data_IF_654092874432
#
_entry.id   IF_654092874432
#
_cell.length_a   1.000
_cell.length_b   1.000
_cell.length_c   1.000
_cell.angle_alpha   90.00
_cell.angle_beta   90.00
_cell.angle_gamma   90.00
#
_symmetry.space_group_name_H-M   'P 1'
#
loop_
_entity.id
_entity.type
_entity.pdbx_description
1 polymer ?
#
# COMPACT_ATOMS: atom_id res chain seq x y z
N UNK A 1 55.01 -23.48 18.70
CA UNK A 1 53.85 -23.57 19.81
C UNK A 1 52.40 -23.52 19.09
N UNK A 2 51.69 -24.59 19.04
CA UNK A 2 49.89 -24.36 18.85
C UNK A 2 49.39 -24.03 17.71
N UNK A 3 49.24 -24.94 16.48
CA UNK A 3 48.29 -24.72 15.30
C UNK A 3 47.20 -25.16 16.14
N UNK A 4 45.60 -24.31 16.24
CA UNK A 4 44.85 -24.66 16.39
C UNK A 4 44.30 -26.07 15.21
N UNK A 5 43.77 -26.88 16.36
CA UNK A 5 42.44 -27.76 15.30
C UNK A 5 41.54 -27.41 15.14
N UNK A 6 40.83 -28.14 13.96
CA UNK A 6 38.98 -27.99 13.85
C UNK A 6 38.41 -28.40 14.53
N UNK A 7 37.41 -27.74 15.02
CA UNK A 7 36.21 -28.33 15.77
C UNK A 7 35.20 -29.58 15.27
N UNK A 8 35.78 -30.48 13.99
CA UNK A 8 35.08 -31.58 13.00
C UNK A 8 35.71 -32.39 12.95
N UNK A 9 36.20 -32.85 14.66
CA UNK A 9 37.00 -34.36 15.15
C UNK A 9 35.80 -34.55 16.43
N UNK A 10 35.43 -33.64 17.17
CA UNK A 10 34.27 -33.37 18.43
C UNK A 10 33.47 -34.15 18.13
N UNK A 11 32.69 -34.53 16.56
CA UNK A 11 31.04 -34.88 16.50
C UNK A 11 31.40 -36.44 16.16
N UNK A 12 32.39 -37.11 15.83
CA UNK A 12 32.67 -38.32 15.15
C UNK A 12 33.00 -39.17 16.47
N UNK A 13 33.49 -38.48 17.99
CA UNK A 13 33.97 -39.07 18.74
C UNK A 13 32.58 -39.67 19.69
N UNK A 14 32.07 -38.97 19.92
CA UNK A 14 30.28 -38.91 20.79
C UNK A 14 29.60 -39.84 19.84
N UNK A 15 29.82 -40.12 18.46
CA UNK A 15 28.61 -40.88 17.65
C UNK A 15 29.12 -42.05 17.98
N UNK A 16 30.67 -42.42 18.35
CA UNK A 16 30.77 -43.87 18.61
C UNK A 16 30.14 -44.45 19.57
N UNK A 17 30.58 -43.73 20.55
CA UNK A 17 30.05 -44.47 22.30
C UNK A 17 28.24 -44.87 22.24
N UNK A 18 27.06 -43.80 21.56
CA UNK A 18 26.09 -44.20 21.35
C UNK A 18 25.07 -45.21 20.49
N UNK A 19 26.23 -45.67 19.60
CA UNK A 19 26.08 -46.38 18.65
C UNK A 19 26.07 -48.17 19.41
N UNK A 20 26.84 -48.09 20.09
CA UNK A 20 26.94 -49.65 21.06
C UNK A 20 26.11 -49.87 22.17
N UNK A 21 24.87 -49.03 22.30
CA UNK A 21 23.95 -48.42 23.54
C UNK A 21 22.99 -49.62 22.57
N UNK A 22 22.37 -48.82 21.81
CA UNK A 22 21.30 -49.17 21.02
C UNK A 22 21.41 -49.66 19.69
N UNK A 23 21.20 -51.09 19.51
CA UNK A 23 21.28 -52.32 17.92
C UNK A 23 20.23 -51.50 17.24
N UNK A 24 20.95 -50.73 16.19
CA UNK A 24 19.99 -50.10 15.08
C UNK A 24 20.52 -50.31 13.96
N UNK A 25 20.23 -50.79 12.73
CA UNK A 25 21.28 -51.14 12.13
C UNK A 25 21.13 -49.59 11.00
N UNK A 26 22.78 -49.52 10.59
CA UNK A 26 23.48 -48.01 10.35
C UNK A 26 23.25 -48.06 8.60
N UNK A 27 22.10 -47.66 7.81
CA UNK A 27 22.30 -47.03 6.14
C UNK A 27 20.87 -46.27 5.46
N UNK A 28 20.09 -46.02 6.45
CA UNK A 28 19.47 -44.79 6.03
C UNK A 28 18.84 -43.30 6.22
N UNK A 29 19.29 -43.29 7.67
CA UNK A 29 19.00 -42.48 8.24
C UNK A 29 20.04 -41.07 8.31
N UNK A 30 21.25 -41.43 8.31
CA UNK A 30 22.16 -40.08 8.70
C UNK A 30 22.09 -39.02 7.09
N UNK A 31 21.68 -39.68 5.82
CA UNK A 31 21.68 -38.68 4.83
C UNK A 31 20.36 -37.46 4.81
N UNK A 32 19.11 -38.12 5.23
CA UNK A 32 18.65 -37.52 5.86
C UNK A 32 18.72 -36.67 7.04
N UNK A 33 19.10 -36.99 7.99
CA UNK A 33 19.46 -36.13 8.96
C UNK A 33 20.95 -34.89 8.60
N UNK A 34 21.49 -35.42 7.57
CA UNK A 34 22.56 -33.81 7.16
C UNK A 34 21.80 -32.53 6.61
N UNK A 35 21.26 -33.16 5.56
CA UNK A 35 20.11 -32.73 4.68
C UNK A 35 19.14 -31.68 5.47
N UNK A 36 18.83 -32.01 6.67
CA UNK A 36 18.00 -31.39 7.44
C UNK A 36 18.25 -30.52 8.99
N UNK A 37 19.96 -30.70 8.81
CA UNK A 37 20.57 -30.32 9.26
C UNK A 37 21.31 -28.91 8.57
N UNK A 38 21.53 -28.97 7.36
CA UNK A 38 22.07 -27.83 6.20
C UNK A 38 20.85 -27.03 6.13
N UNK A 39 19.44 -27.57 6.37
CA UNK A 39 18.10 -26.81 6.10
C UNK A 39 18.49 -25.95 7.85
N UNK A 40 18.66 -26.67 8.55
CA UNK A 40 18.29 -26.02 10.03
C UNK A 40 19.50 -24.85 10.27
N UNK A 41 20.78 -24.87 9.62
CA UNK A 41 21.92 -24.09 9.62
C UNK A 41 21.97 -23.32 8.31
N UNK A 42 21.15 -23.68 7.35
CA UNK A 42 20.52 -22.33 6.47
C UNK A 42 19.26 -21.12 7.11
N UNK A 43 18.53 -22.04 8.12
CA UNK A 43 17.69 -21.10 8.58
C UNK A 43 18.61 -20.28 10.06
N UNK A 44 19.27 -20.08 9.96
CA UNK A 44 20.03 -19.43 11.50
C UNK A 44 20.78 -18.25 10.78
N UNK A 45 19.83 -17.41 9.99
CA UNK A 45 20.05 -15.98 9.68
C UNK A 45 19.01 -15.41 9.84
N UNK A 46 18.38 -14.67 10.72
CA UNK A 46 17.06 -14.35 10.76
C UNK A 46 16.54 -12.84 11.10
N UNK A 47 18.22 -12.12 11.06
CA UNK A 47 17.18 -10.29 10.31
C UNK A 47 17.40 -10.84 9.01
N UNK A 48 16.17 -9.85 8.29
CA UNK A 48 16.49 -9.85 7.01
C UNK A 48 17.79 -9.24 6.85
N UNK A 49 18.90 -9.76 5.32
CA UNK A 49 20.41 -9.25 5.22
C UNK A 49 19.93 -8.13 4.56
N UNK A 50 21.07 -7.64 4.78
CA UNK A 50 21.29 -6.35 4.24
C UNK A 50 20.75 -6.20 2.87
N UNK A 51 20.94 -7.02 2.17
CA UNK A 51 20.49 -7.33 1.03
C UNK A 51 18.82 -7.68 0.58
N UNK A 52 18.43 -7.62 1.74
CA UNK A 52 16.87 -7.97 1.76
C UNK A 52 16.31 -6.49 2.53
N UNK A 53 16.79 -6.14 3.12
CA UNK A 53 16.26 -4.79 3.29
C UNK A 53 16.54 -3.77 2.55
N UNK A 54 17.31 -3.58 1.46
CA UNK A 54 17.24 -3.23 0.04
C UNK A 54 16.17 -2.91 -0.49
N UNK A 55 15.11 -4.18 -0.05
CA UNK A 55 13.56 -4.54 -0.97
C UNK A 55 12.77 -4.44 0.20
N UNK A 56 13.15 -3.69 1.31
CA UNK A 56 12.03 -3.58 2.24
C UNK A 56 11.52 -1.91 2.14
N UNK A 57 10.46 -1.52 1.60
CA UNK A 57 9.97 -0.37 1.53
C UNK A 57 9.00 -0.08 1.00
N UNK A 58 8.59 1.43 -0.16
CA UNK A 58 7.45 1.61 -0.64
C UNK A 58 8.10 1.72 -2.18
N UNK A 59 7.57 2.02 -3.32
CA UNK A 59 8.58 2.55 -4.35
C UNK A 59 6.96 3.65 -5.28
N UNK A 60 7.15 5.30 -5.35
CA UNK A 60 5.94 5.87 -5.41
C UNK A 60 6.49 5.72 -7.12
N UNK A 61 5.32 5.15 -7.98
CA UNK A 61 5.45 5.02 -9.42
C UNK A 61 4.31 6.04 -10.37
N UNK A 62 4.67 6.54 -10.91
CA UNK A 62 3.90 7.25 -11.83
C UNK A 62 2.90 5.83 -12.43
N UNK A 63 1.91 5.69 -12.52
CA UNK A 63 1.23 4.71 -12.82
C UNK A 63 0.68 4.80 -14.32
N UNK A 64 1.33 4.30 -14.93
CA UNK A 64 0.91 4.64 -16.90
C UNK A 64 -0.44 4.44 -17.07
N UNK A 65 -0.93 5.31 -17.87
CA UNK A 65 -2.54 5.06 -18.84
C UNK A 65 -2.52 3.55 -19.40
N UNK A 66 -4.03 2.97 -19.08
CA UNK A 66 -4.30 1.98 -19.29
C UNK A 66 -4.23 0.79 -18.51
N UNK A 67 -2.94 0.83 -17.85
CA UNK A 67 -2.86 -0.10 -16.67
C UNK A 67 -3.92 -0.01 -15.78
N UNK A 68 -4.10 -1.45 -14.77
CA UNK A 68 -4.46 -1.52 -13.55
C UNK A 68 -3.22 -1.11 -12.31
N UNK A 69 -3.91 -0.96 -11.35
CA UNK A 69 -2.89 -1.30 -9.87
C UNK A 69 -2.73 -2.69 -10.18
N UNK A 70 -3.09 -3.42 -10.03
CA UNK A 70 -2.14 -4.98 -10.56
C UNK A 70 -1.83 -5.22 -11.35
N UNK A 71 -1.90 -4.55 -12.62
CA UNK A 71 -0.51 -5.01 -13.26
C UNK A 71 0.64 -4.59 -12.82
N UNK A 72 0.78 -3.05 -12.26
CA UNK A 72 1.68 -2.83 -11.87
C UNK A 72 2.12 -3.41 -10.73
N UNK A 73 1.64 -3.75 -9.96
CA UNK A 73 2.07 -4.75 -8.61
C UNK A 73 2.75 -5.80 -9.30
N UNK A 74 2.14 -6.31 -10.45
CA UNK A 74 2.14 -7.47 -11.27
C UNK A 74 3.49 -8.06 -11.76
N UNK A 75 4.04 -6.33 -12.61
CA UNK A 75 5.61 -6.19 -12.72
C UNK A 75 6.35 -6.52 -11.70
N UNK A 76 5.93 -4.91 -10.56
CA UNK A 76 6.72 -4.89 -9.48
C UNK A 76 7.44 -6.22 -8.55
N UNK A 77 5.94 -7.61 -8.97
CA UNK A 77 6.52 -9.07 -8.34
C UNK A 77 7.22 -9.38 -9.33
N UNK A 78 7.40 -9.61 -10.15
CA UNK A 78 8.76 -10.16 -11.32
C UNK A 78 9.99 -9.82 -10.88
N UNK A 79 9.89 -8.40 -10.83
CA UNK A 79 11.23 -7.69 -9.82
C UNK A 79 12.10 -8.62 -8.86
N UNK A 80 11.18 -7.98 -7.78
CA UNK A 80 11.45 -8.61 -6.76
C UNK A 80 11.95 -10.62 -6.74
N UNK A 81 10.69 -11.09 -7.27
CA UNK A 81 11.36 -12.44 -7.38
C UNK A 81 12.52 -12.41 -8.12
N UNK A 82 12.59 -12.13 -9.11
CA UNK A 82 14.27 -12.01 -9.83
C UNK A 82 15.56 -11.71 -8.92
N UNK A 83 14.96 -10.83 -8.24
CA UNK A 83 16.34 -10.13 -7.46
C UNK A 83 16.39 -11.30 -6.42
N UNK A 84 15.37 -11.31 -5.35
CA UNK A 84 15.41 -12.70 -4.17
C UNK A 84 14.01 -13.35 -4.20
N UNK A 85 13.45 -13.84 -5.00
CA UNK A 85 13.02 -14.83 -4.49
C UNK A 85 11.43 -14.79 -4.07
N UNK A 86 11.42 -13.26 -3.52
CA UNK A 86 10.23 -12.79 -2.55
C UNK A 86 9.03 -12.42 -3.48
N UNK A 87 7.82 -12.69 -2.87
CA UNK A 87 6.77 -12.32 -4.00
C UNK A 87 5.49 -11.44 -3.00
N UNK A 88 6.11 -10.41 -2.39
CA UNK A 88 5.35 -9.84 -1.07
C UNK A 88 4.98 -8.55 -1.74
N UNK A 89 4.03 -8.11 -2.76
CA UNK A 89 3.91 -6.67 -3.44
C UNK A 89 2.58 -7.12 -3.12
N UNK A 90 2.17 -5.38 -2.87
CA UNK A 90 0.94 -4.75 -2.76
C UNK A 90 1.05 -3.68 -3.20
N UNK A 91 -0.09 -2.53 -2.60
CA UNK A 91 0.01 -0.88 -3.05
C UNK A 91 -1.08 -0.89 -2.19
N UNK A 92 -0.61 0.71 -1.66
CA UNK A 92 -2.16 1.77 -1.16
C UNK A 92 -2.66 2.76 -1.47
N UNK A 93 -3.34 2.31 -1.99
CA UNK A 93 -4.56 2.74 -3.09
C UNK A 93 -5.11 2.50 -4.32
N UNK A 94 -6.39 2.07 -4.71
CA UNK A 94 -6.35 1.81 -6.12
C UNK A 94 -6.30 3.31 -7.26
N UNK A 95 -6.00 3.24 -8.43
CA UNK A 95 -5.98 4.06 -8.97
C UNK A 95 -7.07 3.13 -10.20
N UNK A 96 -8.11 3.82 -10.97
CA UNK A 96 -8.82 3.15 -11.79
C UNK A 96 -7.78 2.97 -13.75
N UNK A 97 -7.81 2.65 -14.51
CA UNK A 97 -7.21 2.15 -15.56
C UNK A 97 -6.90 3.22 -16.60
N UNK A 98 -8.07 4.72 -16.54
CA UNK A 98 -8.11 5.76 -16.84
C UNK A 98 -6.96 6.54 -16.17
N UNK A 99 -7.02 6.32 -14.93
CA UNK A 99 -6.49 7.05 -14.31
C UNK A 99 -4.93 7.33 -14.26
N UNK A 100 -3.78 8.25 -14.24
CA UNK A 100 -2.57 8.27 -14.02
C UNK A 100 -1.92 8.54 -12.58
N UNK A 101 -0.62 8.63 -12.59
CA UNK A 101 0.09 9.15 -11.53
C UNK A 101 -0.06 8.20 -10.16
N UNK A 102 0.62 9.37 -9.01
CA UNK A 102 1.44 8.88 -8.08
C UNK A 102 0.70 7.03 -7.41
N UNK A 103 0.86 5.85 -7.86
CA UNK A 103 0.58 4.98 -7.19
C UNK A 103 1.69 4.17 -6.39
N UNK A 104 1.47 4.38 -4.73
CA UNK A 104 2.17 3.92 -3.99
C UNK A 104 2.12 2.34 -3.86
N UNK A 105 3.57 1.66 -4.43
CA UNK A 105 3.47 -0.23 -4.39
C UNK A 105 4.61 -0.52 -2.87
N UNK A 106 3.90 -1.47 -2.33
CA UNK A 106 4.77 -1.49 -0.80
C UNK A 106 5.18 -3.14 -1.19
N UNK A 107 6.48 -3.11 -1.00
CA UNK A 107 7.75 -3.77 -1.14
C UNK A 107 7.83 -4.95 0.21
N UNK A 108 7.52 -6.33 0.16
CA UNK A 108 8.05 -7.35 0.81
C UNK A 108 7.01 -6.72 2.80
N UNK A 109 7.71 -6.02 3.84
CA UNK A 109 7.23 -6.40 4.93
C UNK A 109 6.41 -4.92 4.95
N UNK A 110 6.49 -3.87 4.47
CA UNK A 110 6.06 -2.47 3.94
C UNK A 110 4.48 -2.81 3.35
N UNK A 111 4.12 -4.21 3.08
CA UNK A 111 2.74 -4.31 2.34
C UNK A 111 1.79 -4.32 3.64
N UNK A 112 1.81 -4.57 5.12
CA UNK A 112 1.40 -4.16 6.17
C UNK A 112 1.17 -3.02 7.05
N UNK A 113 1.92 -1.59 6.44
CA UNK A 113 2.11 -0.61 6.35
C UNK A 113 1.14 0.07 5.01
N UNK A 114 0.21 -0.44 4.61
CA UNK A 114 -0.52 0.16 3.27
C UNK A 114 -1.08 1.27 3.91
N UNK A 115 -2.15 0.60 5.22
CA UNK A 115 -2.80 1.90 5.42
C UNK A 115 -2.32 2.92 5.91
N UNK A 116 -1.22 2.74 6.79
CA UNK A 116 -0.37 4.27 7.25
C UNK A 116 -0.38 5.09 5.62
N UNK A 117 0.61 4.49 4.78
CA UNK A 117 0.68 5.00 3.70
C UNK A 117 -0.36 5.80 2.39
N UNK A 118 -1.58 4.85 2.98
CA UNK A 118 -2.88 5.65 2.43
C UNK A 118 -3.60 6.53 3.35
N UNK A 119 -2.98 7.11 4.47
CA UNK A 119 -3.40 8.33 5.57
C UNK A 119 -2.82 9.34 4.48
N UNK A 120 -3.37 10.63 5.08
CA UNK A 120 -3.32 12.18 4.62
C UNK A 120 -4.08 12.39 3.02
N UNK A 121 -3.90 12.97 3.06
CA UNK A 121 -5.26 13.93 1.72
C UNK A 121 -4.54 13.55 0.39
N UNK A 122 -5.52 13.19 -0.22
CA UNK A 122 -4.93 12.96 -1.64
C UNK A 122 -5.29 14.21 -2.89
N UNK A 123 -4.58 13.88 -3.71
CA UNK A 123 -4.52 15.12 -4.77
C UNK A 123 -4.70 14.61 -5.94
N UNK A 124 -5.85 15.23 -6.98
CA UNK A 124 -5.71 14.66 -8.05
C UNK A 124 -5.98 16.18 -9.13
N UNK A 125 -5.87 16.29 -9.92
CA UNK A 125 -6.10 16.79 -11.59
C UNK A 125 -7.34 16.14 -12.18
N UNK A 126 -8.23 16.89 -12.49
CA UNK A 126 -9.43 16.03 -12.61
C UNK A 126 -9.85 16.70 -14.19
N UNK A 127 -10.09 16.03 -15.07
CA UNK A 127 -10.50 16.73 -16.17
C UNK A 127 -11.68 15.62 -17.04
N UNK A 128 -12.94 16.87 -17.23
CA UNK A 128 -14.42 16.64 -16.36
C UNK A 128 -15.17 17.33 -18.09
N UNK A 129 -15.69 16.60 -18.52
CA UNK A 129 -16.24 16.64 -19.63
C UNK A 129 -17.91 16.70 -19.02
N UNK A 130 -18.71 18.26 -19.42
CA UNK A 130 -19.98 18.22 -19.02
C UNK A 130 -20.99 18.01 -20.77
N UNK A 131 -21.87 17.86 -20.25
CA UNK A 131 -23.28 17.74 -21.16
C UNK A 131 -23.28 16.13 -21.28
N UNK A 132 -22.66 15.16 -21.28
CA UNK A 132 -22.21 13.51 -21.24
C UNK A 132 -22.04 13.27 -20.01
N UNK A 133 -23.57 11.90 -19.85
CA UNK A 133 -23.33 11.26 -18.32
C UNK A 133 -23.63 10.16 -18.82
N UNK A 134 -22.27 9.29 -17.90
CA UNK A 134 -22.15 7.52 -18.76
C UNK A 134 -22.27 6.43 -17.66
N UNK A 135 -22.33 5.39 -17.95
CA UNK A 135 -22.86 4.69 -16.92
C UNK A 135 -21.58 4.35 -15.62
N UNK A 136 -20.49 4.78 -16.20
CA UNK A 136 -19.44 4.44 -14.92
C UNK A 136 -19.14 5.68 -14.67
N UNK A 137 -19.50 6.29 -14.76
CA UNK A 137 -18.88 8.20 -14.58
C UNK A 137 -17.47 8.33 -15.15
N UNK A 138 -16.94 7.87 -16.24
CA UNK A 138 -16.01 7.69 -16.71
C UNK A 138 -15.57 7.64 -18.02
N UNK A 139 -14.99 7.93 -19.03
CA UNK A 139 -15.16 7.68 -20.32
C UNK A 139 -14.80 6.27 -20.65
N UNK A 140 -14.96 5.23 -19.80
CA UNK A 140 -15.15 3.81 -19.94
C UNK A 140 -16.23 3.14 -20.47
N UNK A 141 -17.39 3.75 -19.55
CA UNK A 141 -18.57 3.15 -19.47
C UNK A 141 -19.52 3.82 -20.54
N UNK A 142 -20.71 3.28 -21.37
CA UNK A 142 -21.63 3.72 -22.42
C UNK A 142 -22.43 5.14 -21.72
N UNK A 143 -22.40 5.72 -23.09
CA UNK A 143 -23.31 6.87 -22.70
C UNK A 143 -24.88 6.30 -22.37
N UNK A 144 -25.26 7.18 -21.11
CA UNK A 144 -26.56 7.30 -20.47
C UNK A 144 -27.68 8.29 -20.97
N UNK A 145 -26.93 9.78 -21.37
CA UNK A 145 -27.75 10.55 -21.64
C UNK A 145 -26.46 11.74 -22.15
N UNK A 146 -27.15 12.55 -22.76
CA UNK A 146 -26.62 13.72 -23.61
C UNK A 146 -27.69 14.88 -23.23
N UNK A 147 -27.30 16.09 -23.45
CA UNK A 147 -27.27 17.43 -23.10
C UNK A 147 -26.45 18.32 -23.33
N UNK A 148 -27.23 19.59 -24.71
CA UNK A 148 -25.95 20.57 -24.84
C UNK A 148 -25.62 21.42 -24.05
N UNK A 149 -24.53 21.16 -23.04
CA UNK A 149 -24.04 21.97 -22.51
C UNK A 149 -23.17 23.50 -22.83
N UNK A 150 -23.20 23.84 -24.09
CA UNK A 150 -22.55 25.16 -24.84
C UNK A 150 -23.11 26.36 -24.12
N UNK A 151 -23.97 26.31 -23.50
CA UNK A 151 -24.83 27.29 -22.74
C UNK A 151 -23.86 28.00 -20.98
N UNK A 152 -23.18 26.49 -20.59
CA UNK A 152 -23.12 26.59 -19.18
C UNK A 152 -21.58 27.78 -19.56
N UNK A 153 -21.52 28.52 -18.27
CA UNK A 153 -20.73 29.41 -18.32
C UNK A 153 -19.39 29.12 -16.97
N UNK A 154 -18.46 29.62 -16.92
CA UNK A 154 -17.20 29.53 -15.92
C UNK A 154 -18.22 30.05 -14.32
N UNK A 155 -18.86 31.11 -14.30
CA UNK A 155 -19.70 31.33 -13.42
C UNK A 155 -20.62 31.04 -12.93
N UNK A 156 -21.55 30.05 -13.73
CA UNK A 156 -22.36 28.99 -13.45
C UNK A 156 -21.50 27.70 -12.28
N UNK A 157 -20.44 27.45 -13.04
CA UNK A 157 -19.78 26.44 -12.26
C UNK A 157 -18.97 26.92 -10.85
N UNK A 158 -19.04 27.76 -10.97
CA UNK A 158 -17.61 28.49 -9.64
C UNK A 158 -18.78 28.30 -8.69
N UNK A 159 -20.10 28.72 -9.42
CA UNK A 159 -21.47 29.12 -8.11
C UNK A 159 -22.12 27.86 -7.43
N UNK A 160 -21.40 26.85 -8.15
CA UNK A 160 -21.78 25.55 -7.64
C UNK A 160 -21.18 24.51 -6.89
N UNK A 161 -19.96 25.30 -7.42
CA UNK A 161 -18.36 24.30 -6.90
C UNK A 161 -18.51 23.86 -4.70
N UNK A 162 -18.86 25.20 -4.27
CA UNK A 162 -18.93 25.61 -2.82
C UNK A 162 -19.80 24.23 -2.12
N UNK A 163 -20.68 23.66 -3.06
CA UNK A 163 -21.70 22.48 -2.77
C UNK A 163 -20.67 21.42 -2.83
N UNK A 164 -19.91 21.37 -3.40
CA UNK A 164 -19.21 20.13 -2.71
C UNK A 164 -17.50 20.54 -2.55
N UNK A 165 -16.99 21.03 -1.34
CA UNK A 165 -16.53 21.50 -0.47
C UNK A 165 -16.66 21.48 0.86
N UNK A 166 -15.94 20.82 1.71
CA UNK A 166 -16.04 20.49 3.22
C UNK A 166 -16.41 19.02 3.57
N UNK A 167 -17.28 18.86 4.43
CA UNK A 167 -17.57 17.40 4.91
C UNK A 167 -18.91 17.23 3.95
N UNK A 168 -19.04 15.94 3.14
CA UNK A 168 -20.00 15.72 2.48
C UNK A 168 -20.42 14.08 2.19
N UNK A 169 -21.60 14.18 1.99
CA UNK A 169 -22.00 12.51 1.16
C UNK A 169 -21.88 12.39 0.65
N UNK A 170 -21.01 11.54 -0.03
CA UNK A 170 -20.65 11.13 -1.77
C UNK A 170 -21.53 9.25 -1.52
N UNK A 171 -22.38 9.52 -2.49
CA UNK A 171 -22.42 8.28 -3.46
C UNK A 171 -21.38 7.14 -3.78
N UNK A 172 -20.52 6.48 -3.50
CA UNK A 172 -19.51 5.80 -4.30
C UNK A 172 -20.08 5.33 -5.56
N UNK A 173 -19.57 5.08 -7.06
CA UNK A 173 -20.09 4.37 -7.88
C UNK A 173 -20.57 2.82 -8.23
N UNK A 174 -21.09 2.13 -8.66
CA UNK A 174 -21.04 1.12 -8.73
C UNK A 174 -20.08 0.11 -9.13
N UNK A 175 -19.18 0.64 -10.25
CA UNK A 175 -17.95 0.31 -10.41
C UNK A 175 -16.81 0.59 -9.28
N UNK A 176 -16.88 -0.09 -8.46
CA UNK A 176 -15.82 -0.05 -7.38
C UNK A 176 -15.19 -1.22 -6.93
N UNK A 177 -14.08 -0.87 -5.82
CA UNK A 177 -13.87 -1.70 -5.09
C UNK A 177 -14.37 -2.16 -3.37
N UNK A 178 -15.47 -1.18 -3.56
CA UNK A 178 -16.25 -1.44 -2.50
C UNK A 178 -16.99 -3.15 -2.33
N UNK A 179 -16.89 -3.46 -1.18
CA UNK A 179 -17.66 -4.69 -0.71
C UNK A 179 -18.55 -4.66 -0.45
N UNK A 180 -19.94 -5.68 -1.02
CA UNK A 180 -20.95 -5.75 -0.24
C UNK A 180 -21.82 -7.24 -0.17
N UNK A 181 -21.95 -7.82 1.30
CA UNK A 181 -21.98 -9.28 0.90
C UNK A 181 -20.64 -10.03 0.79
N UNK A 182 -19.15 -9.37 0.86
CA UNK A 182 -17.79 -10.00 0.69
C UNK A 182 -18.13 -10.27 -0.85
N UNK A 183 -18.83 -9.43 -1.81
CA UNK A 183 -18.56 -9.47 -3.04
C UNK A 183 -18.28 -7.96 -3.44
N UNK A 184 -17.39 -7.81 -4.67
CA UNK A 184 -17.28 -6.45 -4.85
C UNK A 184 -18.04 -5.75 -5.78
N UNK A 185 -18.42 -4.18 -5.39
CA UNK A 185 -19.34 -3.52 -6.33
C UNK A 185 -19.44 -3.98 -7.89
N UNK A 186 -18.14 -3.92 -8.62
CA UNK A 186 -17.93 -3.74 -10.06
C UNK A 186 -18.07 -5.41 -10.64
N UNK A 187 -18.04 -6.48 -9.60
CA UNK A 187 -18.13 -7.53 -10.21
C UNK A 187 -20.05 -8.21 -9.65
N UNK A 188 -20.60 -7.10 -9.07
CA UNK A 188 -22.20 -7.23 -9.04
C UNK A 188 -22.38 -6.43 -10.25
N UNK A 189 -21.85 -5.79 -11.07
CA UNK A 189 -22.63 -4.30 -12.11
C UNK A 189 -22.05 -5.20 -13.25
N UNK A 190 -21.15 -5.71 -13.73
CA UNK A 190 -21.00 -6.63 -14.79
C UNK A 190 -21.47 -7.74 -14.65
N UNK A 191 -22.17 -7.77 -13.88
CA UNK A 191 -23.17 -9.03 -13.69
C UNK A 191 -24.83 -8.76 -13.82
N UNK A 192 -24.79 -7.26 -14.24
CA UNK A 192 -26.24 -7.04 -14.06
C UNK A 192 -26.74 -6.46 -13.12
N UNK A 193 -26.38 -6.55 -11.77
CA UNK A 193 -26.96 -6.82 -10.53
C UNK A 193 -26.73 -5.59 -9.91
N UNK A 194 -27.70 -4.94 -10.47
CA UNK A 194 -27.76 -3.23 -8.65
C UNK A 194 -28.14 -3.67 -7.42
N UNK A 195 -27.35 -3.00 -6.87
CA UNK A 195 -27.18 -2.76 -5.45
C UNK A 195 -27.55 -1.26 -5.13
N UNK A 196 -28.52 -1.34 -3.98
CA UNK A 196 -28.73 -0.36 -2.89
C UNK A 196 -27.59 0.26 -2.36
N UNK A 197 -26.68 1.39 -2.61
CA UNK A 197 -25.47 2.16 -2.48
C UNK A 197 -25.82 3.59 -0.93
N UNK A 198 -25.10 2.96 0.11
CA UNK A 198 -25.05 3.56 1.04
C UNK A 198 -24.38 5.14 0.85
N UNK A 199 -24.54 6.44 0.83
CA UNK A 199 -23.95 6.84 0.58
C UNK A 199 -22.51 7.24 1.88
N UNK A 200 -21.39 7.90 1.99
CA UNK A 200 -20.15 7.63 3.29
C UNK A 200 -19.79 8.89 3.09
N UNK A 201 -19.77 9.25 3.98
CA UNK A 201 -18.91 10.53 4.53
C UNK A 201 -17.38 10.71 4.12
N UNK A 202 -16.79 11.58 3.30
CA UNK A 202 -15.77 12.13 2.51
C UNK A 202 -15.76 13.73 2.66
N UNK A 203 -14.35 13.93 3.16
CA UNK A 203 -13.80 15.43 2.86
C UNK A 203 -13.36 15.46 1.73
N UNK A 204 -13.76 16.90 1.11
CA UNK A 204 -13.22 17.33 0.09
C UNK A 204 -12.52 18.91 0.77
N UNK A 205 -11.12 19.09 0.81
CA UNK A 205 -10.69 20.32 1.45
C UNK A 205 -10.15 21.36 0.15
N UNK A 206 -10.26 20.68 -0.83
CA UNK A 206 -10.42 22.16 -1.98
C UNK A 206 -10.99 22.19 -3.27
N UNK A 207 -11.59 22.59 -3.99
CA UNK A 207 -11.71 22.71 -5.69
C UNK A 207 -11.09 23.59 -6.47
N UNK A 208 -9.98 23.69 -7.01
CA UNK A 208 -9.40 24.99 -7.93
C UNK A 208 -9.79 24.32 -9.23
N UNK A 209 -10.63 25.38 -9.99
CA UNK A 209 -11.00 25.67 -11.73
C UNK A 209 -8.78 26.02 -11.82
N UNK A 210 -8.42 25.09 -12.56
CA UNK A 210 -7.52 25.07 -13.98
C UNK A 210 -7.55 25.89 -14.63
N UNK A 211 -9.00 25.33 -15.71
CA UNK A 211 -8.91 25.36 -16.87
C UNK A 211 -10.28 25.17 -17.42
N UNK A 212 -10.89 26.38 -18.31
CA UNK A 212 -12.42 25.96 -18.80
C UNK A 212 -12.29 26.07 -20.05
N UNK A 213 -12.74 25.04 -20.96
CA UNK A 213 -12.86 25.35 -22.64
C UNK A 213 -14.39 24.53 -22.98
N UNK A 214 -15.10 25.17 -22.51
CA UNK A 214 -16.87 24.38 -23.18
C UNK A 214 -16.44 23.04 -24.04
N UNK A 215 -17.33 22.00 -23.71
CA UNK A 215 -17.14 21.59 -22.35
C UNK A 215 -16.45 20.51 -21.61
N UNK A 216 -15.62 21.23 -21.32
CA UNK A 216 -14.37 20.65 -20.51
C UNK A 216 -13.58 21.14 -19.78
N UNK A 217 -13.62 20.67 -18.36
CA UNK A 217 -13.53 21.93 -17.02
C UNK A 217 -12.05 20.95 -16.41
N UNK A 218 -11.44 21.46 -16.94
CA UNK A 218 -9.76 20.98 -15.76
C UNK A 218 -9.92 21.68 -14.11
N UNK A 219 -9.71 20.76 -13.02
CA UNK A 219 -9.78 21.14 -11.85
C UNK A 219 -9.09 20.26 -11.15
N UNK A 220 -8.21 20.43 -9.80
CA UNK A 220 -7.28 20.69 -8.91
C UNK A 220 -8.59 19.95 -7.69
N UNK A 221 -8.37 18.68 -7.34
CA UNK A 221 -8.91 18.11 -6.22
C UNK A 221 -8.27 17.88 -4.81
N UNK A 222 -8.39 18.64 -3.71
CA UNK A 222 -7.60 18.25 -2.50
C UNK A 222 -8.51 17.17 -1.53
N UNK A 223 -8.71 16.08 -1.09
CA UNK A 223 -9.58 15.74 -0.17
C UNK A 223 -9.26 14.08 0.59
N UNK A 224 -9.87 13.67 1.16
CA UNK A 224 -9.70 12.67 1.85
C UNK A 224 -9.57 11.48 1.34
N UNK A 225 -8.52 10.38 1.84
CA UNK A 225 -9.21 8.83 1.56
C UNK A 225 -10.21 8.67 1.42
N UNK A 226 -10.55 7.78 0.35
CA UNK A 226 -12.06 6.87 -0.66
C UNK A 226 -13.00 8.00 -1.13
N UNK A 227 -12.67 9.19 -1.29
CA UNK A 227 -13.39 10.02 -1.98
C UNK A 227 -13.16 9.58 -3.57
N UNK A 228 -14.50 9.45 -3.99
CA UNK A 228 -14.77 9.41 -5.60
C UNK A 228 -14.95 10.29 -6.79
N UNK A 229 -13.38 11.00 -7.09
CA UNK A 229 -13.69 11.81 -8.31
C UNK A 229 -14.50 11.66 -9.72
N UNK A 230 -14.56 10.32 -9.97
CA UNK A 230 -15.81 10.13 -10.82
C UNK A 230 -17.30 10.61 -10.42
N UNK A 231 -17.94 9.87 -9.05
CA UNK A 231 -18.73 10.67 -8.31
C UNK A 231 -18.77 12.53 -8.36
N UNK A 232 -17.88 13.15 -8.13
CA UNK A 232 -17.97 14.27 -8.18
C UNK A 232 -18.10 15.00 -9.82
N UNK A 233 -17.31 14.41 -10.69
CA UNK A 233 -17.49 15.02 -11.81
C UNK A 233 -19.20 14.57 -12.26
N UNK A 234 -19.33 13.39 -11.79
CA UNK A 234 -21.08 12.83 -11.88
C UNK A 234 -22.09 14.18 -11.07
N UNK A 235 -21.98 13.83 -10.23
CA UNK A 235 -22.73 15.22 -8.97
C UNK A 235 -22.73 16.71 -9.76
N UNK A 236 -21.09 17.55 -9.73
CA UNK A 236 -21.15 18.44 -10.77
C UNK A 236 -22.05 18.52 -11.65
N UNK A 237 -22.07 17.77 -13.06
CA UNK A 237 -22.82 17.61 -13.91
C UNK A 237 -24.55 17.75 -13.91
N UNK A 238 -24.90 17.00 -12.57
CA UNK A 238 -26.20 17.18 -12.48
C UNK A 238 -26.74 18.56 -11.51
N UNK A 239 -25.43 18.76 -10.62
CA UNK A 239 -25.89 20.32 -9.92
C UNK A 239 -26.22 21.00 -11.29
N UNK A 240 -25.34 21.21 -12.27
CA UNK A 240 -25.42 22.14 -12.87
C UNK A 240 -26.98 21.63 -14.48
N UNK A 241 -27.32 20.88 -14.20
CA UNK A 241 -28.61 20.11 -14.88
C UNK A 241 -28.23 19.64 -16.41
N UNK A 242 -26.73 19.56 -16.53
CA UNK A 242 -26.75 18.99 -18.24
C UNK A 242 -25.90 17.37 -18.25
N UNK A 243 -25.98 17.48 -16.93
CA UNK A 243 -25.04 15.71 -16.69
C UNK A 243 -23.41 15.87 -16.87
N UNK A 244 -22.82 15.21 -16.59
CA UNK A 244 -21.34 15.13 -16.86
C UNK A 244 -20.32 13.82 -16.93
N UNK A 245 -18.87 13.65 -17.42
CA UNK A 245 -18.25 12.64 -16.13
C UNK A 245 -17.06 12.78 -16.33
N UNK A 246 -15.98 12.01 -15.84
CA UNK A 246 -14.57 12.02 -15.79
C UNK A 246 -13.66 11.51 -16.94
N UNK A 247 -13.24 12.39 -17.75
CA UNK A 247 -12.56 12.22 -19.65
C UNK A 247 -10.86 11.89 -18.89
N UNK A 248 -10.67 12.72 -17.92
CA UNK A 248 -9.21 12.31 -17.51
C UNK A 248 -8.86 12.42 -15.71
N UNK A 249 -8.28 11.61 -15.36
CA UNK A 249 -7.99 12.18 -14.19
C UNK A 249 -5.98 11.30 -13.51
N UNK A 250 -5.46 12.45 -13.10
CA UNK A 250 -3.93 12.33 -12.59
C UNK A 250 -3.64 12.20 -11.54
N UNK A 251 -3.34 11.22 -10.30
CA UNK A 251 -3.41 11.83 -9.27
C UNK A 251 -1.97 12.03 -8.94
N UNK A 252 -1.98 13.56 -8.47
CA UNK A 252 -0.63 13.75 -8.59
C UNK A 252 0.20 14.15 -6.95
N UNK A 253 -0.40 13.55 -5.91
CA UNK A 253 -0.27 13.20 -5.02
C UNK A 253 -0.98 12.36 -3.93
N UNK A 254 -0.24 11.55 -2.97
CA UNK A 254 -1.02 10.32 -2.01
C UNK A 254 -0.30 10.73 -0.77
N UNK A 255 -1.25 11.27 0.45
CA UNK A 255 -0.30 11.65 1.32
C UNK A 255 1.25 12.15 1.46
N UNK A 256 2.31 11.91 1.93
CA UNK A 256 3.58 12.07 1.49
C UNK A 256 4.12 11.91 0.29
N UNK A 257 3.52 11.32 -0.76
CA UNK A 257 4.23 10.58 -2.19
C UNK A 257 3.60 11.59 -2.84
N UNK A 258 4.91 12.36 -4.09
CA UNK A 258 4.24 13.20 -4.70
C UNK A 258 4.68 12.57 -6.29
N UNK A 259 3.85 13.39 -7.50
CA UNK A 259 3.91 12.59 -8.92
C UNK A 259 5.47 13.16 -9.56
N UNK A 260 5.79 13.88 -8.52
CA UNK A 260 7.09 14.85 -9.34
C UNK A 260 8.33 13.96 -8.81
N UNK A 261 8.07 13.14 -7.72
CA UNK A 261 8.77 12.13 -7.21
C UNK A 261 8.62 10.83 -7.59
N UNK A 262 7.90 10.83 -8.58
CA UNK A 262 7.37 9.39 -8.46
C UNK A 262 8.39 8.53 -10.14
N UNK A 263 8.72 7.58 -10.05
CA UNK A 263 9.30 6.98 -11.03
C UNK A 263 8.47 6.19 -11.87
N UNK A 264 8.92 6.49 -13.58
CA UNK A 264 8.49 5.92 -14.90
C UNK A 264 8.47 4.62 -14.53
N UNK A 265 7.30 3.66 -14.64
CA UNK A 265 7.10 2.13 -14.30
C UNK A 265 7.70 1.45 -15.24
N UNK A 266 8.42 2.06 -16.42
CA UNK A 266 9.19 1.42 -17.59
C UNK A 266 10.40 1.61 -17.28
N UNK A 267 11.12 2.84 -17.08
CA UNK A 267 12.14 3.33 -16.32
C UNK A 267 12.55 2.33 -15.58
N UNK A 268 11.85 2.22 -14.06
CA UNK A 268 11.76 0.98 -12.96
C UNK A 268 12.20 -0.23 -13.54
N UNK A 269 11.73 -0.46 -14.88
CA UNK A 269 11.67 -2.38 -15.48
C UNK A 269 13.06 -2.27 -16.00
N UNK A 270 13.38 -1.10 -16.26
CA UNK A 270 14.66 -1.29 -17.29
C UNK A 270 15.98 -0.87 -16.12
N UNK A 271 15.83 -0.38 -15.22
CA UNK A 271 16.95 -0.85 -14.05
C UNK A 271 17.21 -1.61 -13.25
N UNK A 272 18.56 -2.19 -13.38
CA UNK A 272 19.58 -2.74 -12.83
C UNK A 272 19.83 -2.53 -11.33
N UNK A 273 19.61 -1.50 -10.53
CA UNK A 273 19.49 -1.07 -9.58
C UNK A 273 18.33 -0.11 -8.76
N UNK A 274 17.38 -0.54 -9.10
CA UNK A 274 16.33 -0.28 -9.24
C UNK A 274 15.62 -0.30 -7.32
N UNK A 275 16.45 -0.80 -6.66
CA UNK A 275 16.16 -1.50 -5.10
C UNK A 275 16.43 0.33 -4.77
N UNK A 276 17.35 0.95 -5.62
CA UNK A 276 17.74 2.21 -5.18
C UNK A 276 16.21 3.62 -4.91
N UNK A 277 15.50 3.05 -6.03
CA UNK A 277 14.04 3.74 -5.75
C UNK A 277 12.78 3.79 -4.20
N UNK A 278 13.36 2.27 -3.73
CA UNK A 278 13.01 2.50 -2.65
C UNK A 278 13.19 3.12 -1.76
N UNK A 279 12.05 3.25 -0.85
CA UNK A 279 11.34 4.93 -0.39
C UNK A 279 11.44 4.04 1.09
N UNK A 280 12.21 4.22 2.36
CA UNK A 280 12.06 3.69 3.43
C UNK A 280 10.59 3.82 4.48
N UNK A 281 10.55 2.68 4.51
CA UNK A 281 8.96 2.66 5.39
C UNK A 281 8.12 3.58 6.39
N UNK A 282 9.46 4.10 7.28
CA UNK A 282 9.25 4.79 8.19
C UNK A 282 8.90 6.45 7.84
N UNK A 283 8.91 6.60 6.19
CA UNK A 283 8.07 7.86 5.82
C UNK A 283 6.96 8.01 5.47
N UNK A 284 5.65 6.69 5.72
CA UNK A 284 4.65 6.55 6.11
C UNK A 284 3.84 6.87 7.43
N UNK A 285 5.14 6.74 8.46
CA UNK A 285 5.20 6.70 10.04
C UNK A 285 5.48 7.82 10.60
N UNK A 286 5.75 9.54 9.92
CA UNK A 286 6.22 10.36 10.11
C UNK A 286 5.77 11.06 11.44
N UNK A 287 4.87 11.00 11.55
CA UNK A 287 3.74 11.68 12.39
C UNK A 287 3.66 10.74 13.73
N UNK A 288 4.33 9.44 13.97
CA UNK A 288 4.07 8.56 15.24
C UNK A 288 5.61 8.48 16.04
N UNK A 289 5.31 8.59 16.78
CA UNK A 289 6.68 8.54 18.33
C UNK A 289 7.14 7.43 17.94
N UNK A 290 8.66 7.59 17.89
CA UNK A 290 9.86 6.15 18.12
C UNK A 290 10.20 5.78 19.66
N UNK A 291 10.01 4.51 19.51
CA UNK A 291 10.60 3.72 20.34
C UNK A 291 11.43 2.79 20.34
N UNK A 292 12.94 2.80 21.15
CA UNK A 292 13.99 2.16 20.70
C UNK A 292 13.60 0.87 21.88
N UNK A 293 13.99 -0.24 21.89
CA UNK A 293 13.31 -0.96 22.53
C UNK A 293 14.93 -1.52 22.52
N UNK A 294 14.81 -2.30 23.95
CA UNK A 294 16.05 -3.15 24.50
C UNK A 294 16.11 -4.31 23.53
N UNK A 295 16.44 -5.29 23.91
CA UNK A 295 16.89 -6.82 23.36
C UNK A 295 15.68 -7.41 24.19
N UNK A 296 15.32 -7.19 25.68
CA UNK A 296 14.46 -7.89 26.48
C UNK A 296 12.80 -7.34 26.10
N UNK A 297 12.76 -5.87 25.51
CA UNK A 297 11.58 -5.76 25.54
C UNK A 297 11.19 -6.02 24.46
N UNK A 298 12.36 -6.19 23.20
CA UNK A 298 11.75 -6.55 21.61
C UNK A 298 11.58 -8.11 21.81
N UNK A 299 11.82 -8.79 22.43
CA UNK A 299 11.68 -10.31 22.38
C UNK A 299 10.32 -10.48 23.09
N UNK A 300 9.67 -9.59 23.89
CA UNK A 300 7.95 -9.31 24.74
C UNK A 300 7.08 -9.21 23.58
N UNK A 301 7.99 -8.28 22.36
CA UNK A 301 6.73 -7.41 21.62
C UNK A 301 6.64 -8.73 20.57
N UNK A 302 7.70 -9.54 19.85
CA UNK A 302 7.93 -10.86 18.60
C UNK A 302 6.69 -11.62 19.21
N UNK A 303 6.82 -12.03 20.80
CA UNK A 303 5.87 -12.87 20.96
C UNK A 303 4.32 -12.17 21.72
N UNK A 304 4.24 -11.33 21.32
CA UNK A 304 2.75 -10.65 21.31
C UNK A 304 2.17 -9.92 22.52
N UNK A 305 3.51 -9.81 23.63
CA UNK A 305 3.35 -9.39 25.09
C UNK A 305 3.98 -7.98 24.66
N UNK A 306 3.30 -7.25 25.90
CA UNK A 306 3.22 -6.01 26.56
C UNK A 306 5.03 -5.58 26.72
N UNK A 307 5.09 -4.37 26.61
CA UNK A 307 6.19 -3.03 27.04
C UNK A 307 5.65 -2.00 27.61
N UNK A 308 6.05 -1.82 28.66
CA UNK A 308 5.75 -0.40 29.83
C UNK A 308 6.23 0.82 28.82
N UNK A 309 4.71 1.61 28.63
CA UNK A 309 4.74 3.04 28.64
C UNK A 309 4.97 4.18 29.40
N UNK A 310 6.51 5.13 29.06
CA UNK A 310 6.02 6.58 30.06
C UNK A 310 4.66 7.05 29.92
N UNK A 311 4.26 7.88 30.93
CA UNK A 311 3.34 7.51 31.81
C UNK A 311 2.80 9.24 31.01
N UNK A 312 3.63 9.94 30.25
CA UNK A 312 3.52 11.42 29.48
C UNK A 312 3.64 11.38 28.20
N UNK A 313 3.46 10.17 27.24
CA UNK A 313 3.37 9.60 25.65
C UNK A 313 1.63 10.51 25.74
N UNK A 314 1.57 11.28 24.94
CA UNK A 314 0.23 11.45 24.92
C UNK A 314 0.02 10.99 23.38
N UNK A 315 0.21 9.90 23.32
CA UNK A 315 0.23 9.00 21.40
C UNK A 315 -0.44 7.72 21.61
N UNK A 316 -1.30 7.82 20.92
CA UNK A 316 -2.19 6.51 21.03
C UNK A 316 -1.60 5.09 20.22
N UNK A 317 -0.49 5.77 19.38
CA UNK A 317 0.38 4.74 18.24
C UNK A 317 1.79 5.23 18.76
N UNK A 318 2.51 4.44 18.16
CA UNK A 318 3.52 4.58 18.20
C UNK A 318 4.28 3.52 16.99
N UNK A 319 6.15 3.76 16.55
CA UNK A 319 6.87 2.65 15.73
C UNK A 319 7.49 2.15 16.98
N UNK A 320 8.63 0.77 17.15
CA UNK A 320 9.10 0.64 17.69
C UNK A 320 10.17 0.50 16.36
N UNK A 321 11.41 0.65 17.38
CA UNK A 321 12.82 0.39 16.51
C UNK A 321 13.42 -1.12 17.22
N UNK A 322 14.01 -2.23 16.58
CA UNK A 322 14.78 -2.80 16.92
C UNK A 322 15.89 -2.85 17.74
N UNK A 323 16.59 -3.28 18.77
CA UNK A 323 17.77 -3.12 19.15
C UNK A 323 18.66 -3.07 18.55
N UNK A 324 19.31 -3.39 17.10
CA UNK A 324 19.65 -3.42 15.48
C UNK A 324 19.31 -1.71 14.98
N UNK A 325 18.20 -0.73 15.53
CA UNK A 325 17.83 -0.17 14.89
C UNK A 325 17.03 0.04 13.95
N UNK A 326 16.31 -1.34 13.02
CA UNK A 326 16.30 -1.11 12.15
C UNK A 326 13.54 -1.09 12.82
N UNK A 327 13.13 -0.86 11.94
CA UNK A 327 11.93 -0.45 11.69
C UNK A 327 11.09 -2.00 11.92
N UNK A 328 10.84 -2.03 13.40
CA UNK A 328 10.35 -3.40 14.27
C UNK A 328 9.10 -3.71 14.24
N UNK A 329 8.09 -2.58 14.70
CA UNK A 329 7.06 -2.92 14.76
C UNK A 329 6.13 -1.47 14.88
N UNK A 330 4.77 -1.68 15.02
CA UNK A 330 3.88 -0.69 15.35
C UNK A 330 3.03 -1.30 16.53
N UNK A 331 2.92 -0.22 17.40
CA UNK A 331 2.35 -0.58 18.71
C UNK A 331 1.35 0.81 18.84
N UNK A 332 0.07 0.00 19.57
CA UNK A 332 -0.68 0.18 20.08
C UNK A 332 -0.97 0.54 21.82
N UNK A 333 -1.33 1.79 22.39
CA UNK A 333 -1.43 1.84 23.58
C UNK A 333 -2.64 0.76 23.95
N UNK A 334 -2.42 0.13 25.93
CA UNK A 334 -2.87 0.05 26.30
C UNK A 334 -3.00 0.03 27.51
N UNK A 335 -3.73 1.09 28.27
CA UNK A 335 -3.90 1.46 29.58
C UNK A 335 -1.99 2.50 29.54
N UNK A 336 -1.41 1.53 30.55
CA UNK A 336 0.16 1.42 31.13
C UNK A 336 1.17 1.16 29.83
N UNK A 337 0.52 0.67 29.06
CA UNK A 337 1.38 -0.55 28.05
C UNK A 337 1.66 -0.19 26.14
N UNK A 338 2.21 -0.16 26.01
CA UNK A 338 2.18 -0.66 24.51
C UNK A 338 1.86 -2.09 23.94
N UNK A 339 1.72 -2.12 23.20
CA UNK A 339 0.52 -3.91 22.81
C UNK A 339 1.27 -3.82 21.10
N UNK A 340 1.62 -4.53 20.50
CA UNK A 340 2.39 -4.57 19.14
C UNK A 340 1.50 -5.34 18.57
N UNK A 341 0.96 -4.39 17.51
CA UNK A 341 -0.20 -4.10 16.84
C UNK A 341 0.46 -4.79 15.73
N UNK A 342 1.49 -4.20 14.94
CA UNK A 342 2.30 -5.13 14.07
C UNK A 342 3.71 -4.86 14.21
N UNK A 343 4.00 -6.48 14.24
CA UNK A 343 5.55 -6.89 13.84
C UNK A 343 5.96 -6.85 12.93
N UNK A 344 6.83 -6.25 12.29
CA UNK A 344 7.03 -6.35 11.22
C UNK A 344 8.44 -7.10 10.90
N UNK A 345 9.33 -7.10 11.86
CA UNK A 345 10.45 -7.91 11.87
C UNK A 345 10.43 -9.06 12.74
N UNK A 346 9.51 -9.95 12.80
CA UNK A 346 9.39 -10.81 13.72
C UNK A 346 10.99 -11.75 13.65
N UNK A 347 11.62 -11.71 14.77
CA UNK A 347 13.19 -12.63 14.60
C UNK A 347 12.23 -13.92 14.89
N UNK A 348 13.17 -14.79 14.58
CA UNK A 348 12.34 -16.09 14.56
C UNK A 348 12.72 -17.05 15.99
#
# INVERSE_FOLDING_TARGET
>A
MSRRLPWQWAAVVISRHLARLFRVPWQRSVRRYCRCWRRLLKRASSTLSDDQLAYYGFLNINKPLGMTSHDVVARVRRLLRQAIGSKKVGHAGTLDPLATGVLVVCVQQATRLSDYAMHGTKQYRAEITLGISTETYDAEGDITAQVDASAITLDQIMGVLPQFTGDIQQLPPMYSAIKKEGKKLYELARAGKTVELEARPVTIHNVEVLDWQSPQLTVTVTCSPGTYIRSLAHDLGQALGVGAYLSGLIRTRSGTFSLENAVELDALMDDDKWQQHIIPPRIALADLPAIHTTADQWQELVHGRYIERQEDDPSERAFAYTPDGQLGAILQQRGSHWKPNKVLLPQA
#
